data_IF_838408998474
#
_entry.id   IF_838408998474
#
_cell.length_a   1.000
_cell.length_b   1.000
_cell.length_c   1.000
_cell.angle_alpha   90.00
_cell.angle_beta   90.00
_cell.angle_gamma   90.00
#
_symmetry.space_group_name_H-M   'P 1'
#
loop_
_entity.id
_entity.type
_entity.pdbx_description
1 polymer ?
#
# COMPACT_ATOMS: atom_id res chain seq x y z
N UNK A 1 1.50 -20.78 -32.37
CA UNK A 1 1.41 -21.37 -30.59
C UNK A 1 1.42 -19.85 -29.80
N UNK A 2 0.65 -19.23 -29.54
CA UNK A 2 1.00 -17.81 -29.02
C UNK A 2 -0.23 -17.12 -28.37
N UNK A 3 -1.15 -17.92 -27.63
CA UNK A 3 -2.11 -17.54 -27.02
C UNK A 3 -2.51 -16.83 -25.66
N UNK A 4 -1.29 -16.56 -25.38
CA UNK A 4 -1.70 -15.64 -23.95
C UNK A 4 -0.45 -14.71 -23.79
N UNK A 5 0.57 -14.67 -24.09
CA UNK A 5 1.68 -13.25 -23.99
C UNK A 5 0.78 -12.46 -24.68
N UNK A 6 0.34 -13.03 -25.76
CA UNK A 6 0.09 -11.54 -26.91
C UNK A 6 -1.21 -11.05 -26.72
N UNK A 7 -2.00 -11.73 -25.64
CA UNK A 7 -3.50 -10.88 -24.93
C UNK A 7 -2.99 -10.13 -24.58
N UNK A 8 -2.52 -9.29 -24.16
CA UNK A 8 -1.44 -8.26 -23.08
C UNK A 8 -2.48 -7.68 -22.23
N UNK A 9 -3.08 -6.31 -21.82
CA UNK A 9 -3.61 -5.90 -20.91
C UNK A 9 -5.29 -6.55 -20.99
N UNK A 10 -6.04 -6.49 -22.03
CA UNK A 10 -6.89 -7.13 -22.53
C UNK A 10 -6.99 -8.47 -21.80
N UNK A 11 -6.08 -9.45 -21.68
CA UNK A 11 -6.26 -10.57 -21.82
C UNK A 11 -6.25 -10.88 -20.30
N UNK A 12 -5.40 -10.15 -19.49
CA UNK A 12 -5.24 -9.87 -18.24
C UNK A 12 -6.57 -10.03 -17.42
N UNK A 13 -7.23 -8.64 -18.29
CA UNK A 13 -8.81 -8.03 -17.67
C UNK A 13 -10.09 -9.29 -17.29
N UNK A 14 -9.75 -10.07 -18.71
CA UNK A 14 -10.27 -11.19 -19.02
C UNK A 14 -10.51 -12.53 -17.53
N UNK A 15 -9.13 -12.82 -17.51
CA UNK A 15 -8.78 -13.91 -16.18
C UNK A 15 -9.23 -12.76 -15.63
N UNK A 16 -8.90 -11.82 -14.70
CA UNK A 16 -9.44 -11.10 -13.51
C UNK A 16 -10.93 -11.11 -13.28
N UNK A 17 -11.63 -10.66 -14.46
CA UNK A 17 -13.13 -11.29 -14.16
C UNK A 17 -13.59 -12.31 -14.03
N UNK A 18 -13.27 -13.72 -14.40
CA UNK A 18 -13.34 -14.82 -13.95
C UNK A 18 -13.27 -15.06 -12.54
N UNK A 19 -11.67 -14.92 -12.37
CA UNK A 19 -11.84 -14.86 -10.14
C UNK A 19 -12.56 -14.01 -10.11
N UNK A 20 -12.58 -13.28 -10.25
CA UNK A 20 -13.49 -11.87 -9.01
C UNK A 20 -15.03 -12.42 -9.12
N UNK A 21 -15.56 -13.89 -10.43
CA UNK A 21 -16.98 -14.06 -9.88
C UNK A 21 -16.59 -15.15 -8.99
N UNK A 22 -15.45 -15.93 -9.16
CA UNK A 22 -15.14 -17.46 -7.99
C UNK A 22 -15.14 -16.77 -6.51
N UNK A 23 -14.61 -15.36 -6.33
CA UNK A 23 -13.64 -14.92 -5.52
C UNK A 23 -14.44 -13.66 -4.57
N UNK A 24 -15.33 -12.62 -5.85
CA UNK A 24 -16.14 -11.62 -5.61
C UNK A 24 -15.06 -10.49 -5.48
N UNK A 25 -15.70 -9.34 -6.21
CA UNK A 25 -14.67 -8.41 -5.91
C UNK A 25 -14.82 -7.25 -4.71
N UNK A 26 -15.05 -7.53 -3.69
CA UNK A 26 -15.45 -7.32 -1.96
C UNK A 26 -13.74 -8.07 -1.70
N UNK A 27 -13.35 -9.01 -2.01
CA UNK A 27 -12.28 -9.37 -0.92
C UNK A 27 -10.82 -9.30 -1.65
N UNK A 28 -10.54 -8.43 -3.12
CA UNK A 28 -9.67 -8.24 -3.65
C UNK A 28 -8.83 -7.28 -2.56
N UNK A 29 -10.16 -6.19 -2.20
CA UNK A 29 -9.40 -4.94 -1.21
C UNK A 29 -9.64 -5.40 0.05
N UNK A 30 -10.31 -6.33 0.62
CA UNK A 30 -9.90 -7.24 2.08
C UNK A 30 -8.82 -7.84 2.08
N UNK A 31 -8.33 -8.27 1.20
CA UNK A 31 -6.93 -9.08 1.45
C UNK A 31 -5.95 -7.97 1.27
N UNK A 32 -5.74 -7.22 -0.11
CA UNK A 32 -5.10 -5.97 -0.28
C UNK A 32 -4.84 -4.92 0.78
N UNK A 33 -5.54 -4.69 1.72
CA UNK A 33 -5.59 -4.05 3.04
C UNK A 33 -5.09 -4.71 4.22
N UNK A 34 -5.47 -5.61 4.38
CA UNK A 34 -4.39 -6.67 4.83
C UNK A 34 -3.08 -6.99 4.40
N UNK A 35 -2.57 -7.70 3.56
CA UNK A 35 -1.20 -7.74 2.63
C UNK A 35 -0.78 -6.41 2.77
N UNK A 36 -1.46 -5.46 2.84
CA UNK A 36 -1.03 -4.17 2.85
C UNK A 36 -0.23 -3.53 3.92
N UNK A 37 -1.64 -3.50 4.90
CA UNK A 37 -0.50 -3.17 6.32
C UNK A 37 1.03 -4.16 6.57
N UNK A 38 0.45 -5.77 6.44
CA UNK A 38 1.93 -6.37 6.48
C UNK A 38 3.44 -6.14 6.19
N UNK A 39 2.81 -5.45 4.43
CA UNK A 39 3.92 -4.71 3.56
C UNK A 39 4.85 -3.75 4.53
N UNK A 40 3.38 -2.60 4.86
CA UNK A 40 4.02 -1.71 5.35
C UNK A 40 4.88 -1.21 6.12
N UNK A 41 4.19 -2.47 7.17
CA UNK A 41 5.06 -3.11 8.34
C UNK A 41 6.41 -3.37 8.38
N UNK A 42 6.72 -4.38 7.23
CA UNK A 42 7.76 -5.18 6.52
C UNK A 42 8.71 -4.16 5.92
N UNK A 43 8.33 -3.30 5.02
CA UNK A 43 8.82 -1.96 4.80
C UNK A 43 9.72 -1.17 5.80
N UNK A 44 8.86 -1.02 7.07
CA UNK A 44 9.29 -0.31 8.07
C UNK A 44 10.48 -1.13 8.94
N UNK A 45 9.97 -1.84 9.11
CA UNK A 45 11.33 -2.76 9.85
C UNK A 45 12.47 -3.24 9.09
N UNK A 46 11.94 -3.51 7.86
CA UNK A 46 13.29 -3.68 6.82
C UNK A 46 14.20 -2.15 6.48
N UNK A 47 13.20 -1.42 6.61
CA UNK A 47 14.48 -0.10 6.74
C UNK A 47 15.24 -0.11 7.50
N UNK A 48 14.29 0.02 8.81
CA UNK A 48 14.98 -0.18 9.88
C UNK A 48 16.47 -0.68 9.88
N UNK A 49 16.65 -1.69 9.63
CA UNK A 49 17.00 -3.09 9.57
C UNK A 49 18.55 -2.71 8.53
N UNK A 50 18.01 -1.41 7.20
CA UNK A 50 18.98 -1.28 6.50
C UNK A 50 19.46 0.22 6.71
N UNK A 51 19.11 0.67 7.65
CA UNK A 51 19.42 2.37 7.77
C UNK A 51 20.55 2.15 9.21
N UNK A 52 20.98 1.02 9.25
CA UNK A 52 22.03 1.04 10.51
C UNK A 52 23.35 1.31 9.79
N UNK A 53 23.24 1.45 8.65
CA UNK A 53 24.48 1.59 7.52
C UNK A 53 24.50 3.06 6.89
N UNK A 54 23.19 3.35 6.89
CA UNK A 54 22.88 5.33 6.07
C UNK A 54 22.26 5.93 7.04
N UNK A 55 22.75 6.91 7.66
CA UNK A 55 21.74 8.29 8.41
C UNK A 55 21.19 8.60 7.82
N UNK A 56 19.49 8.74 8.49
CA UNK A 56 18.71 9.81 8.40
C UNK A 56 17.98 10.28 7.06
N UNK A 57 16.91 9.73 6.55
CA UNK A 57 15.72 10.73 6.33
C UNK A 57 14.39 9.78 6.26
N UNK A 58 12.90 10.95 6.95
CA UNK A 58 11.64 10.52 6.72
C UNK A 58 11.04 10.79 7.78
N UNK A 59 11.33 12.08 8.54
CA UNK A 59 10.16 12.44 9.51
C UNK A 59 9.22 12.86 8.45
N UNK A 60 7.53 12.10 8.45
CA UNK A 60 6.34 12.37 8.30
C UNK A 60 5.44 11.83 8.40
N UNK A 61 4.59 11.68 9.11
CA UNK A 61 3.34 11.58 9.37
C UNK A 61 2.81 12.13 10.49
N UNK A 62 2.17 13.36 10.41
CA UNK A 62 1.01 14.19 10.53
C UNK A 62 0.27 13.63 12.27
N UNK A 63 0.95 14.29 13.33
CA UNK A 63 -0.06 14.45 14.40
C UNK A 63 0.68 15.99 15.52
N UNK A 64 0.31 16.82 15.76
CA UNK A 64 0.42 18.24 16.02
C UNK A 64 0.76 18.97 15.25
N UNK A 65 -0.56 19.96 14.38
CA UNK A 65 -0.52 20.99 14.44
C UNK A 65 -2.17 21.74 14.24
N UNK A 66 -2.77 21.46 16.10
CA UNK A 66 -3.72 22.22 16.51
C UNK A 66 -3.64 23.25 17.72
N UNK A 67 -2.78 23.17 18.54
CA UNK A 67 -2.70 23.31 20.12
C UNK A 67 -1.81 24.86 20.24
N UNK A 68 -1.14 25.37 19.45
CA UNK A 68 -0.17 26.25 19.89
C UNK A 68 -1.38 28.08 19.24
N UNK A 69 -2.44 27.87 19.05
CA UNK A 69 -3.41 29.32 17.98
C UNK A 69 -4.24 30.02 19.69
N UNK A 70 -4.45 29.07 20.73
CA UNK A 70 -5.20 29.59 21.95
C UNK A 70 -4.59 30.35 22.67
N UNK A 71 -3.95 30.36 23.09
CA UNK A 71 -2.99 30.91 23.89
C UNK A 71 -2.12 32.62 23.83
N UNK A 72 -2.72 33.18 22.77
CA UNK A 72 -2.25 34.99 22.59
C UNK A 72 -3.36 36.19 22.43
N UNK A 73 -4.72 35.28 22.48
CA UNK A 73 -5.75 35.84 22.52
C UNK A 73 -6.22 36.00 23.57
N UNK A 74 -5.78 36.31 24.59
CA UNK A 74 -7.08 36.71 26.20
C UNK A 74 -6.01 37.59 26.76
#
# INVERSE_FOLDING_TARGET
MGGLASIGVPGLIIILVIVLIIFGPKKLPEIGGAVGKTFAEFKRSTKGLMDDDDEETVKKDTVEEKDLKKSEKL
#
